data_IF_492536917655
#
_entry.id   IF_492536917655
#
_cell.length_a   1.000
_cell.length_b   1.000
_cell.length_c   1.000
_cell.angle_alpha   90.00
_cell.angle_beta   90.00
_cell.angle_gamma   90.00
#
_symmetry.space_group_name_H-M   'P 1'
#
loop_
_entity.id
_entity.type
_entity.pdbx_description
1 polymer ?
#
# COMPACT_ATOMS: atom_id res chain seq x y z
N UNK A 1 -14.42 -36.12 -40.70
CA UNK A 1 -15.53 -36.29 -39.74
C UNK A 1 -15.25 -37.42 -38.92
N UNK A 2 -15.36 -36.70 -37.31
CA UNK A 2 -14.75 -37.17 -35.85
C UNK A 2 -13.66 -38.11 -35.61
N UNK A 3 -13.13 -37.82 -35.06
CA UNK A 3 -12.41 -38.93 -33.86
C UNK A 3 -10.59 -38.35 -33.32
N UNK A 4 -10.90 -37.58 -32.09
CA UNK A 4 -10.83 -38.04 -30.91
C UNK A 4 -8.96 -38.47 -30.79
N UNK A 5 -8.31 -37.58 -30.02
CA UNK A 5 -7.68 -38.50 -28.66
C UNK A 5 -6.83 -39.15 -28.85
N UNK A 6 -5.32 -38.93 -28.68
CA UNK A 6 -4.70 -39.49 -27.69
C UNK A 6 -2.96 -38.95 -27.35
N UNK A 7 -2.88 -39.23 -26.27
CA UNK A 7 -1.17 -38.67 -25.18
C UNK A 7 0.04 -38.89 -26.34
N UNK A 8 0.82 -37.97 -26.01
CA UNK A 8 2.66 -38.83 -25.77
C UNK A 8 2.85 -38.16 -24.49
N UNK A 9 3.00 -39.26 -23.66
CA UNK A 9 3.75 -39.09 -22.82
C UNK A 9 5.17 -39.37 -23.31
N UNK A 10 5.85 -38.14 -22.48
CA UNK A 10 7.38 -37.74 -22.70
C UNK A 10 8.34 -37.87 -21.37
N UNK A 11 8.47 -39.40 -20.65
CA UNK A 11 8.84 -38.81 -19.57
C UNK A 11 10.54 -38.88 -20.47
N UNK A 12 11.02 -37.74 -19.82
CA UNK A 12 12.61 -37.67 -19.70
C UNK A 12 13.05 -37.87 -18.65
N UNK A 13 13.96 -39.16 -18.26
CA UNK A 13 14.74 -39.17 -17.13
C UNK A 13 15.87 -38.60 -17.33
N UNK A 14 16.09 -37.71 -16.70
CA UNK A 14 17.83 -36.66 -16.92
C UNK A 14 18.46 -36.19 -15.01
N UNK A 15 18.79 -37.59 -14.55
CA UNK A 15 19.97 -36.20 -13.61
C UNK A 15 19.73 -35.07 -12.63
N UNK A 16 19.49 -35.93 -11.87
CA UNK A 16 20.27 -35.27 -10.44
C UNK A 16 21.13 -34.24 -10.24
N UNK A 17 20.79 -33.12 -10.08
CA UNK A 17 20.75 -32.15 -9.15
C UNK A 17 20.23 -31.64 -7.92
N UNK A 18 20.39 -32.28 -7.15
CA UNK A 18 19.52 -31.89 -5.38
C UNK A 18 19.98 -30.39 -5.73
N UNK A 19 18.61 -29.88 -6.11
CA UNK A 19 18.26 -28.36 -6.29
C UNK A 19 17.36 -28.86 -4.72
N UNK A 20 18.32 -28.29 -3.57
CA UNK A 20 18.24 -28.13 -2.37
C UNK A 20 17.13 -26.82 -2.40
N UNK A 21 15.93 -26.66 -3.27
CA UNK A 21 14.88 -25.46 -3.13
C UNK A 21 14.65 -25.24 -1.22
N UNK A 22 15.89 -24.98 -0.23
CA UNK A 22 15.36 -25.10 1.21
C UNK A 22 15.14 -23.02 0.55
N UNK A 23 14.01 -23.17 0.19
CA UNK A 23 13.27 -21.83 0.71
C UNK A 23 13.57 -21.08 2.18
N UNK A 24 14.72 -20.64 2.44
CA UNK A 24 14.74 -20.09 3.57
C UNK A 24 13.81 -19.14 4.25
N UNK A 25 12.99 -20.11 5.11
CA UNK A 25 11.70 -19.16 6.02
C UNK A 25 12.57 -18.00 6.72
N UNK A 26 12.42 -16.95 6.00
CA UNK A 26 12.74 -16.17 6.59
C UNK A 26 12.03 -15.91 7.90
N UNK A 27 12.95 -15.54 8.69
CA UNK A 27 12.24 -15.68 10.18
C UNK A 27 11.08 -14.01 10.20
N UNK A 28 10.17 -14.10 10.43
CA UNK A 28 8.96 -12.55 11.12
C UNK A 28 10.13 -11.67 11.34
N UNK A 29 9.39 -10.67 11.07
CA UNK A 29 10.19 -9.61 11.50
C UNK A 29 9.09 -8.90 12.06
N UNK A 30 9.36 -7.68 12.93
CA UNK A 30 8.37 -7.11 13.75
C UNK A 30 8.13 -5.64 12.72
N UNK A 31 7.29 -5.33 12.72
CA UNK A 31 6.26 -3.73 12.06
C UNK A 31 6.15 -3.03 13.04
N UNK A 32 6.38 -1.88 13.60
CA UNK A 32 6.50 -0.71 14.12
C UNK A 32 5.23 0.23 13.33
N UNK A 33 3.62 0.61 13.92
CA UNK A 33 2.87 0.81 12.65
C UNK A 33 2.56 2.71 13.86
N UNK A 34 2.84 3.60 13.51
CA UNK A 34 2.25 4.78 13.83
C UNK A 34 0.28 5.35 13.26
N UNK A 35 -0.01 5.34 13.18
CA UNK A 35 -1.33 5.72 12.93
C UNK A 35 -1.65 7.10 13.33
N UNK A 36 -1.96 7.67 12.57
CA UNK A 36 -2.52 9.44 12.72
C UNK A 36 -3.79 9.30 12.31
N UNK A 37 -4.49 10.29 13.38
CA UNK A 37 -6.01 10.69 12.89
C UNK A 37 -5.85 11.76 11.78
N UNK A 38 -6.15 12.01 10.79
CA UNK A 38 -5.75 12.94 9.54
C UNK A 38 -6.26 14.57 9.80
N UNK A 39 -7.38 13.84 10.84
CA UNK A 39 -8.34 15.35 11.06
C UNK A 39 -8.44 15.82 12.70
N UNK A 40 -8.99 15.12 13.60
CA UNK A 40 -9.72 14.93 14.30
C UNK A 40 -7.96 15.24 15.78
N UNK A 41 -7.17 14.65 15.37
CA UNK A 41 -6.21 14.31 16.33
C UNK A 41 -5.72 13.53 17.21
N UNK A 42 -7.09 12.49 17.43
CA UNK A 42 -7.60 11.78 18.43
C UNK A 42 -7.90 9.93 18.17
N UNK A 43 -7.37 9.32 17.69
CA UNK A 43 -7.73 7.49 17.07
C UNK A 43 -8.42 7.53 18.37
N UNK A 44 -9.40 6.57 18.05
CA UNK A 44 -10.43 5.77 18.41
C UNK A 44 -9.97 4.59 19.92
N UNK A 45 -10.31 4.16 20.46
CA UNK A 45 -9.39 3.02 21.07
C UNK A 45 -10.35 1.63 20.47
N UNK A 46 -9.49 0.81 20.54
CA UNK A 46 -9.41 -0.68 20.28
C UNK A 46 -9.26 -0.70 18.78
N UNK A 47 -8.18 -0.23 17.73
CA UNK A 47 -7.69 -0.03 16.92
C UNK A 47 -7.23 -1.72 16.43
N UNK A 48 -7.75 -2.83 15.52
CA UNK A 48 -6.65 -4.17 15.00
C UNK A 48 -6.38 -4.12 14.32
N UNK A 49 -4.69 -4.39 14.32
CA UNK A 49 -3.77 -4.37 13.20
C UNK A 49 -3.85 -5.80 13.02
N UNK A 50 -4.24 -6.28 11.51
CA UNK A 50 -4.38 -7.75 11.00
C UNK A 50 -3.20 -7.84 10.20
N UNK A 51 -2.61 -9.23 10.24
CA UNK A 51 -1.68 -9.92 9.39
C UNK A 51 -1.48 -11.04 8.85
N UNK A 52 -1.05 -11.49 8.10
CA UNK A 52 -1.00 -12.94 7.47
C UNK A 52 -0.26 -13.95 8.72
N UNK A 53 -0.03 -13.72 9.77
CA UNK A 53 0.83 -14.04 10.94
C UNK A 53 0.01 -13.95 12.29
N UNK A 54 -0.48 -12.54 12.62
CA UNK A 54 -1.60 -12.33 13.58
C UNK A 54 -2.29 -11.50 13.76
N UNK A 55 -3.14 -11.05 15.04
CA UNK A 55 -4.16 -9.97 15.20
C UNK A 55 -3.88 -9.25 16.33
N UNK A 56 -3.63 -8.32 16.32
CA UNK A 56 -3.68 -7.39 17.05
C UNK A 56 -4.21 -6.44 17.41
N UNK A 57 -4.77 -5.63 18.72
CA UNK A 57 -5.48 -4.87 19.59
C UNK A 57 -4.70 -3.45 19.55
N UNK A 58 -4.75 -2.46 19.42
CA UNK A 58 -3.61 -1.07 19.80
C UNK A 58 -4.65 0.08 20.43
N UNK A 59 -4.28 0.86 21.48
CA UNK A 59 -5.15 1.66 22.21
C UNK A 59 -5.20 3.30 21.41
N UNK A 60 -5.49 4.21 21.12
CA UNK A 60 -5.94 5.75 20.50
C UNK A 60 -4.44 5.83 20.73
N UNK A 61 -3.14 5.90 21.29
CA UNK A 61 -2.20 6.46 20.82
C UNK A 61 -1.62 6.18 19.59
N UNK A 62 -2.61 5.37 18.68
CA UNK A 62 -2.12 4.63 17.51
C UNK A 62 -0.99 4.05 17.00
N UNK A 63 0.03 4.19 18.33
CA UNK A 63 1.00 3.01 18.17
C UNK A 63 0.85 1.59 18.43
N UNK A 64 1.72 0.39 17.45
CA UNK A 64 1.72 -0.77 17.94
C UNK A 64 2.74 -1.10 17.11
N UNK A 65 2.90 -2.20 17.02
CA UNK A 65 3.84 -3.56 16.25
C UNK A 65 3.51 -4.69 15.93
N UNK A 66 3.72 -5.32 14.80
CA UNK A 66 2.77 -6.27 14.57
C UNK A 66 3.67 -7.28 13.54
N UNK A 67 4.13 -8.74 13.75
CA UNK A 67 4.41 -9.33 13.43
C UNK A 67 4.36 -9.78 11.75
N UNK A 68 5.24 -9.75 11.10
CA UNK A 68 5.36 -10.02 9.17
C UNK A 68 5.90 -10.72 8.89
N UNK A 69 5.60 -11.47 7.74
CA UNK A 69 6.58 -12.54 7.14
C UNK A 69 8.05 -11.50 7.10
N UNK A 70 9.04 -12.08 6.79
CA UNK A 70 10.47 -11.47 6.54
C UNK A 70 10.72 -12.09 5.05
N UNK A 71 11.38 -11.07 4.63
CA UNK A 71 11.86 -10.76 3.14
C UNK A 71 10.60 -11.08 1.97
N UNK A 72 9.53 -10.57 2.51
CA UNK A 72 8.37 -10.77 1.58
C UNK A 72 6.71 -9.69 1.14
N UNK A 73 6.64 -9.51 0.37
CA UNK A 73 5.87 -8.54 0.36
C UNK A 73 4.20 -8.85 1.42
N UNK A 74 3.61 -8.12 2.34
CA UNK A 74 3.13 -8.12 3.38
C UNK A 74 1.85 -7.54 3.22
N UNK A 75 0.53 -7.44 3.78
CA UNK A 75 -0.42 -6.42 4.35
C UNK A 75 -0.88 -6.29 5.45
N UNK A 76 -1.03 -5.43 6.13
CA UNK A 76 -1.87 -4.84 7.16
C UNK A 76 -2.95 -4.40 7.25
N UNK A 77 -3.49 -5.10 7.33
CA UNK A 77 -5.31 -4.43 8.01
C UNK A 77 -5.45 -4.06 9.12
N UNK A 78 -5.82 -2.51 8.80
CA UNK A 78 -6.26 -1.90 9.88
C UNK A 78 -7.53 -1.32 9.87
N UNK A 79 -8.43 -1.68 10.82
CA UNK A 79 -9.80 -1.31 11.45
C UNK A 79 -9.86 -0.74 12.49
N UNK A 80 -10.91 0.70 12.24
CA UNK A 80 -11.02 1.26 13.62
C UNK A 80 -12.47 1.68 13.62
N UNK A 81 -12.91 2.34 14.81
CA UNK A 81 -14.33 2.54 14.89
C UNK A 81 -14.85 3.74 13.80
N UNK A 82 -15.53 3.82 12.95
CA UNK A 82 -15.71 5.38 12.04
C UNK A 82 -14.63 5.74 10.60
N UNK A 83 -13.92 4.69 10.53
CA UNK A 83 -12.97 4.96 9.52
C UNK A 83 -12.88 4.03 8.53
N UNK A 84 -12.60 4.10 7.23
CA UNK A 84 -12.00 3.01 6.34
C UNK A 84 -11.47 2.02 6.64
N UNK A 85 -11.56 0.56 6.17
CA UNK A 85 -10.24 -0.07 6.59
C UNK A 85 -9.24 0.20 5.58
N UNK A 86 -8.14 0.48 6.23
CA UNK A 86 -6.67 0.43 5.72
C UNK A 86 -6.19 -1.34 5.08
N UNK A 87 -5.45 -0.92 4.06
CA UNK A 87 -4.48 -1.98 3.81
C UNK A 87 -3.15 -1.26 3.56
N UNK A 88 -2.27 -1.55 4.33
CA UNK A 88 -0.49 -1.23 4.29
C UNK A 88 -0.33 -1.90 3.80
N UNK A 89 0.39 -1.66 2.45
CA UNK A 89 1.26 -2.73 1.81
C UNK A 89 2.66 -2.17 1.17
N UNK A 90 3.37 -2.98 2.41
CA UNK A 90 5.33 -2.95 1.90
C UNK A 90 5.61 -4.66 1.72
N UNK A 91 6.94 -4.05 1.40
CA UNK A 91 7.89 -5.32 1.24
C UNK A 91 8.83 -5.36 2.97
N UNK A 92 8.76 -6.47 3.50
CA UNK A 92 10.23 -6.92 4.26
C UNK A 92 11.35 -6.82 3.62
N UNK A 93 12.61 -6.75 4.24
CA UNK A 93 13.40 -7.76 4.46
C UNK A 93 13.47 -7.92 5.96
N UNK A 94 15.36 -7.69 6.01
CA UNK A 94 16.10 -8.94 7.36
C UNK A 94 15.69 -8.03 8.49
N UNK A 95 15.22 -6.74 8.34
CA UNK A 95 15.32 -5.65 9.24
C UNK A 95 14.07 -5.03 9.79
N UNK A 96 13.95 -4.71 11.23
CA UNK A 96 12.52 -4.22 11.99
C UNK A 96 12.48 -2.56 11.23
N UNK A 97 10.76 -2.56 10.73
CA UNK A 97 10.30 -1.31 10.08
C UNK A 97 9.37 -0.79 10.39
N UNK A 98 9.24 1.01 10.05
CA UNK A 98 8.03 1.61 10.49
C UNK A 98 7.25 2.35 9.63
N UNK A 99 5.79 1.88 9.62
CA UNK A 99 5.04 2.27 8.98
C UNK A 99 4.56 3.59 9.58
N UNK A 100 4.27 4.85 8.78
CA UNK A 100 3.33 5.72 9.34
C UNK A 100 2.55 6.63 8.36
N UNK A 101 1.03 5.84 8.90
CA UNK A 101 -0.06 6.29 8.54
C UNK A 101 -1.08 7.56 8.52
N UNK A 102 -1.73 8.04 7.87
CA UNK A 102 -3.10 8.76 7.84
C UNK A 102 -4.14 8.04 7.93
N UNK A 103 -4.95 7.61 8.89
CA UNK A 103 -6.36 7.01 8.78
C UNK A 103 -7.22 8.09 8.07
N UNK A 104 -8.55 7.81 7.33
CA UNK A 104 -8.93 8.38 7.01
C UNK A 104 -10.56 7.97 7.02
N UNK A 105 -11.27 8.80 8.31
CA UNK A 105 -12.30 8.54 8.58
C UNK A 105 -13.36 8.74 7.21
N UNK A 106 -14.84 8.35 7.01
CA UNK A 106 -15.63 8.20 5.71
C UNK A 106 -16.02 9.34 5.70
N UNK A 107 -16.17 10.20 6.45
CA UNK A 107 -16.75 11.69 6.26
C UNK A 107 -15.76 12.39 5.52
N UNK A 108 -14.34 12.50 5.92
CA UNK A 108 -13.78 13.08 5.66
C UNK A 108 -13.20 12.72 3.56
N UNK A 109 -13.19 11.62 3.58
CA UNK A 109 -12.87 11.02 2.05
C UNK A 109 -13.86 11.89 1.63
N UNK A 110 -15.02 11.75 1.72
CA UNK A 110 -16.41 12.57 0.78
C UNK A 110 -16.46 13.53 1.00
N UNK A 111 -15.79 14.12 1.80
CA UNK A 111 -15.70 15.94 2.11
C UNK A 111 -14.14 16.09 0.66
N UNK A 112 -13.68 15.53 0.78
CA UNK A 112 -12.51 15.61 -0.27
C UNK A 112 -13.19 15.53 -1.36
N UNK A 113 -13.47 14.62 -1.85
CA UNK A 113 -13.91 13.74 -3.09
C UNK A 113 -15.19 15.33 -3.45
N UNK A 114 -15.89 15.61 -2.69
CA UNK A 114 -16.84 16.89 -3.28
C UNK A 114 -15.86 18.17 -3.47
N UNK A 115 -14.91 18.30 -2.55
CA UNK A 115 -14.01 19.55 -2.79
C UNK A 115 -13.35 19.28 -4.28
N UNK A 116 -13.01 18.33 -4.42
CA UNK A 116 -12.52 18.03 -5.96
C UNK A 116 -13.59 17.37 -7.31
N UNK A 117 -15.22 17.60 -6.94
CA UNK A 117 -16.06 17.24 -7.46
C UNK A 117 -15.95 15.94 -8.00
N UNK A 118 -15.52 14.98 -7.63
CA UNK A 118 -15.12 13.57 -7.57
C UNK A 118 -16.60 12.88 -7.01
N UNK A 119 -17.66 11.90 -7.82
CA UNK A 119 -18.35 11.62 -7.04
C UNK A 119 -18.19 10.23 -6.17
N UNK A 120 -18.38 10.23 -5.16
CA UNK A 120 -17.65 8.84 -4.61
C UNK A 120 -18.25 7.65 -5.06
N UNK A 121 -17.79 6.27 -5.46
CA UNK A 121 -18.05 5.17 -6.00
C UNK A 121 -17.91 4.07 -4.58
N UNK A 122 -19.13 3.44 -4.49
CA UNK A 122 -18.65 2.56 -3.52
C UNK A 122 -18.56 0.94 -3.94
N UNK A 123 -18.25 1.05 -5.05
CA UNK A 123 -18.12 -0.84 -5.80
C UNK A 123 -16.77 -0.56 -6.17
N UNK A 124 -16.23 0.76 -6.00
CA UNK A 124 -14.64 0.91 -6.53
C UNK A 124 -13.65 1.22 -4.23
N UNK A 125 -12.73 1.26 -4.66
CA UNK A 125 -11.21 1.51 -3.85
C UNK A 125 -10.85 2.85 -4.17
N UNK A 126 -10.01 3.15 -3.12
CA UNK A 126 -8.86 4.10 -2.93
C UNK A 126 -7.68 3.68 -2.91
N UNK A 127 -6.54 3.89 -3.55
CA UNK A 127 -5.45 3.89 -3.81
C UNK A 127 -4.50 5.14 -3.27
N UNK A 128 -3.56 5.01 -2.07
CA UNK A 128 -2.76 6.09 -1.84
C UNK A 128 -1.31 5.69 -2.15
N UNK A 129 -0.48 6.01 -2.73
CA UNK A 129 0.68 6.01 -2.99
C UNK A 129 1.32 6.89 -2.10
N UNK A 130 2.30 6.61 -0.72
CA UNK A 130 3.26 7.34 0.06
C UNK A 130 4.55 6.92 -0.75
N UNK A 131 5.20 9.04 -0.41
CA UNK A 131 6.13 8.51 -1.34
C UNK A 131 6.99 9.86 -0.07
N UNK A 132 7.80 8.96 0.74
CA UNK A 132 8.36 10.10 1.62
C UNK A 132 10.40 9.66 1.70
N UNK A 133 11.03 10.67 2.24
CA UNK A 133 12.25 10.37 2.92
C UNK A 133 12.35 9.19 4.08
N UNK A 134 13.69 8.34 4.11
CA UNK A 134 13.50 7.44 5.14
C UNK A 134 13.49 8.41 6.63
N UNK A 135 13.86 9.98 6.45
CA UNK A 135 13.34 11.07 7.55
C UNK A 135 11.65 11.27 7.85
N UNK A 136 10.89 10.44 7.28
CA UNK A 136 9.36 10.75 6.99
C UNK A 136 8.97 12.16 6.68
N UNK A 137 10.24 12.72 5.78
CA UNK A 137 9.50 14.11 5.25
C UNK A 137 9.35 13.55 3.77
N UNK A 138 7.96 14.67 3.42
CA UNK A 138 7.81 14.23 1.81
C UNK A 138 8.75 14.20 0.60
N UNK A 139 8.75 13.55 0.07
CA UNK A 139 9.26 13.47 -1.70
C UNK A 139 8.77 14.35 -2.33
N UNK A 140 9.09 15.92 -2.29
CA UNK A 140 8.91 17.04 -3.03
C UNK A 140 8.55 17.17 -4.28
N UNK A 141 7.80 16.80 -5.20
CA UNK A 141 8.07 16.82 -6.80
C UNK A 141 8.50 15.26 -7.10
N UNK A 142 8.48 14.04 -6.77
CA UNK A 142 7.85 13.14 -6.62
C UNK A 142 6.29 12.76 -7.13
N UNK A 143 6.32 11.95 -8.06
CA UNK A 143 4.65 11.62 -8.48
C UNK A 143 4.40 10.05 -8.70
N UNK A 144 3.13 10.17 -8.45
CA UNK A 144 2.71 8.73 -8.99
C UNK A 144 1.79 8.21 -10.34
N UNK A 145 1.44 7.07 -10.74
CA UNK A 145 1.02 7.00 -11.79
C UNK A 145 0.49 5.49 -11.76
N UNK A 146 -1.09 5.07 -12.06
CA UNK A 146 -1.65 3.85 -12.12
C UNK A 146 -2.18 3.47 -13.36
N UNK A 147 -2.04 2.05 -13.44
CA UNK A 147 -2.77 1.59 -14.65
C UNK A 147 -4.01 1.03 -14.49
N UNK A 148 -4.73 1.72 -13.81
CA UNK A 148 -5.93 0.89 -13.29
C UNK A 148 -6.88 2.49 -13.66
N UNK A 149 -8.32 1.69 -13.97
CA UNK A 149 -9.54 3.09 -14.06
C UNK A 149 -10.13 3.65 -12.53
N UNK A 150 -9.60 4.89 -12.93
CA UNK A 150 -9.81 5.98 -11.48
C UNK A 150 -10.54 6.72 -12.21
N UNK A 151 -11.19 8.04 -10.72
CA UNK A 151 -11.31 9.14 -11.33
C UNK A 151 -10.55 10.49 -11.13
N UNK A 152 -9.70 9.98 -10.52
CA UNK A 152 -8.27 11.39 -11.16
C UNK A 152 -7.27 10.50 -9.51
N UNK A 153 -6.21 11.49 -9.77
CA UNK A 153 -5.32 11.61 -8.68
C UNK A 153 -5.39 12.92 -7.78
N UNK A 154 -4.99 12.93 -6.88
CA UNK A 154 -4.91 14.06 -5.55
C UNK A 154 -3.91 14.26 -4.96
N UNK A 155 -3.98 15.12 -4.38
CA UNK A 155 -2.89 15.34 -3.30
C UNK A 155 -3.39 16.52 -2.00
N UNK A 156 -2.52 16.27 -0.84
CA UNK A 156 -3.30 16.98 0.02
C UNK A 156 -1.76 18.28 0.36
N UNK A 157 -2.65 19.54 0.09
CA UNK A 157 -1.53 20.88 -0.04
C UNK A 157 -1.87 21.81 1.44
N UNK A 158 -1.04 22.49 1.39
CA UNK A 158 -1.30 23.60 2.47
C UNK A 158 -2.60 24.74 2.07
N UNK A 159 -3.03 24.40 1.28
CA UNK A 159 -4.26 25.03 0.82
C UNK A 159 -5.48 23.99 0.52
N UNK A 160 -5.27 23.12 1.02
CA UNK A 160 -6.53 21.58 0.46
C UNK A 160 -6.08 20.68 -0.65
N UNK A 161 -7.05 19.94 -0.54
CA UNK A 161 -6.86 19.17 -1.31
C UNK A 161 -6.59 19.86 -2.72
N UNK A 162 -6.35 19.00 -3.89
CA UNK A 162 -6.02 19.56 -5.16
C UNK A 162 -5.60 18.16 -6.17
N UNK A 163 -6.46 18.34 -7.63
CA UNK A 163 -6.02 17.41 -8.74
C UNK A 163 -4.52 17.83 -9.31
N UNK A 164 -3.54 16.52 -8.74
CA UNK A 164 -2.26 16.44 -8.61
C UNK A 164 -1.83 14.75 -8.83
N UNK A 165 -0.76 14.18 -9.46
CA UNK A 165 -0.05 13.06 -9.03
C UNK A 165 1.03 13.44 -8.33
N UNK A 166 1.60 15.00 -8.54
CA UNK A 166 2.84 15.12 -7.95
C UNK A 166 2.59 15.19 -6.41
N UNK A 167 3.67 15.46 -5.71
CA UNK A 167 3.65 15.64 -3.66
C UNK A 167 4.17 17.04 -3.82
N UNK A 168 3.20 17.58 -3.11
CA UNK A 168 3.30 18.92 -2.64
C UNK A 168 4.49 19.35 -1.64
N UNK A 169 4.56 20.30 -1.25
CA UNK A 169 5.31 20.37 -0.17
C UNK A 169 4.77 20.18 0.85
N UNK A 170 4.61 19.24 1.56
CA UNK A 170 4.29 19.03 3.15
C UNK A 170 3.19 17.83 3.51
N UNK A 171 3.33 16.79 2.57
CA UNK A 171 2.10 16.09 2.43
C UNK A 171 2.99 14.73 1.16
N UNK A 172 3.72 13.39 1.99
CA UNK A 172 4.63 12.50 0.97
C UNK A 172 3.41 11.89 0.66
N UNK A 173 2.11 12.07 -0.27
CA UNK A 173 1.59 10.89 -0.95
C UNK A 173 0.33 11.34 -2.03
N UNK A 174 0.59 10.87 -2.63
CA UNK A 174 -0.40 10.56 -4.32
C UNK A 174 -1.64 9.48 -4.22
N UNK A 175 -2.76 10.52 -4.00
CA UNK A 175 -4.30 9.59 -3.71
C UNK A 175 -4.70 9.43 -4.98
N UNK A 176 -5.49 8.00 -5.03
CA UNK A 176 -5.90 8.09 -6.44
C UNK A 176 -7.94 7.65 -6.22
N UNK A 177 -8.94 8.32 -6.49
CA UNK A 177 -10.10 7.79 -6.14
C UNK A 177 -11.09 6.92 -6.60
N UNK A 178 -11.61 6.57 -6.33
CA UNK A 178 -12.60 5.28 -7.12
C UNK A 178 -11.79 4.21 -8.27
N UNK A 179 -10.88 3.37 -7.46
CA UNK A 179 -9.94 2.89 -8.70
C UNK A 179 -10.77 1.31 -8.70
N UNK A 180 -10.36 0.92 -10.25
CA UNK A 180 -11.17 -0.45 -10.10
C UNK A 180 -10.40 -1.44 -8.60
N UNK A 181 -11.46 -2.52 -8.19
CA UNK A 181 -11.13 -3.28 -7.49
C UNK A 181 -10.03 -4.91 -8.69
N UNK A 182 -9.08 -4.99 -8.20
CA UNK A 182 -8.50 -6.15 -8.45
C UNK A 182 -6.36 -5.70 -8.73
N UNK A 183 -5.67 -6.01 -9.03
CA UNK A 183 -4.42 -6.03 -9.23
C UNK A 183 -4.12 -4.47 -10.02
N UNK A 184 -3.48 -3.95 -9.20
CA UNK A 184 -2.93 -2.67 -10.54
C UNK A 184 -1.56 -2.11 -9.69
N UNK A 185 -1.14 -2.02 -11.29
CA UNK A 185 0.16 -1.69 -11.10
C UNK A 185 0.56 -0.14 -10.91
N UNK A 186 1.77 0.46 -10.22
CA UNK A 186 1.69 1.48 -9.27
C UNK A 186 3.14 2.02 -10.30
N UNK A 187 3.32 2.96 -11.22
CA UNK A 187 4.70 3.67 -11.44
C UNK A 187 4.99 4.57 -10.47
N UNK A 188 6.41 5.41 -9.96
CA UNK A 188 6.83 6.47 -9.17
C UNK A 188 7.46 6.76 -9.80
N UNK A 189 7.36 8.33 -10.86
CA UNK A 189 8.43 9.08 -10.96
C UNK A 189 9.38 10.09 -10.00
N UNK A 190 10.45 9.43 -9.24
CA UNK A 190 11.30 9.87 -8.34
C UNK A 190 11.54 11.75 -8.80
N UNK A 191 11.41 12.27 -7.81
CA UNK A 191 11.50 14.51 -7.70
C UNK A 191 13.41 14.02 -8.61
N UNK A 192 13.55 15.22 -8.91
CA UNK A 192 14.86 15.09 -10.09
C UNK A 192 16.11 15.41 -9.06
N UNK A 193 16.84 14.31 -9.46
CA UNK A 193 18.27 13.65 -8.52
C UNK A 193 17.74 12.41 -7.65
N UNK A 194 16.83 11.99 -7.84
CA UNK A 194 16.42 11.11 -6.53
C UNK A 194 16.45 9.74 -7.43
N UNK A 195 15.95 8.54 -6.76
CA UNK A 195 15.22 7.88 -7.02
C UNK A 195 14.69 7.30 -5.82
N UNK A 196 13.49 6.71 -6.41
CA UNK A 196 12.34 5.83 -4.86
C UNK A 196 12.11 4.48 -5.66
N UNK A 197 12.36 3.80 -4.54
CA UNK A 197 11.60 2.74 -4.55
C UNK A 197 10.75 2.33 -3.76
N UNK A 198 10.51 0.96 -4.06
CA UNK A 198 8.77 0.29 -3.31
C UNK A 198 9.47 -0.14 -1.96
N UNK A 199 9.01 0.29 -1.19
CA UNK A 199 9.64 -0.47 0.56
C UNK A 199 10.54 -1.93 0.30
N UNK A 200 11.73 -1.69 0.86
CA UNK A 200 12.06 -2.96 0.74
C UNK A 200 12.08 -4.01 -1.06
N UNK A 201 11.95 -3.83 -1.58
CA UNK A 201 11.74 -4.27 -3.06
C UNK A 201 12.81 -4.11 -4.17
N UNK A 202 13.30 -2.63 -4.35
CA UNK A 202 14.69 -2.25 -4.73
C UNK A 202 14.05 -1.73 -6.16
N UNK A 203 12.74 -1.49 -6.68
CA UNK A 203 11.95 -1.02 -8.04
C UNK A 203 11.75 0.35 -7.83
N UNK A 204 10.80 1.12 -8.84
CA UNK A 204 9.98 1.74 -9.45
C UNK A 204 8.82 2.32 -9.54
N UNK A 205 8.40 0.56 -9.23
CA UNK A 205 7.17 0.33 -9.65
C UNK A 205 6.37 -0.87 -8.40
N UNK A 206 5.62 -1.25 -8.41
CA UNK A 206 5.08 -2.32 -7.28
C UNK A 206 3.61 -2.68 -8.30
N UNK A 207 3.08 -4.00 -7.70
CA UNK A 207 1.59 -4.50 -8.36
C UNK A 207 1.03 -4.32 -6.88
N UNK A 208 -0.30 -4.29 -6.48
CA UNK A 208 -0.89 -4.07 -5.14
C UNK A 208 -2.28 -4.42 -5.62
N UNK A 209 -2.82 -5.13 -5.04
CA UNK A 209 -4.36 -5.14 -4.68
C UNK A 209 -5.32 -4.42 -4.31
N UNK A 210 -6.18 -3.62 -5.25
CA UNK A 210 -7.10 -2.33 -4.63
C UNK A 210 -8.51 -3.53 -4.02
N UNK A 211 -9.09 -3.10 -3.26
CA UNK A 211 -9.91 -3.75 -2.45
C UNK A 211 -11.26 -2.89 -2.75
N UNK A 212 -12.88 -3.02 -2.80
CA UNK A 212 -14.06 -2.28 -2.58
C UNK A 212 -14.02 -2.40 -1.53
N UNK A 213 -14.44 -0.18 -1.45
CA UNK A 213 -14.60 0.23 0.23
C UNK A 213 -13.67 0.23 1.05
N UNK A 214 -12.66 0.09 0.30
CA UNK A 214 -11.16 0.18 1.58
C UNK A 214 -10.09 1.05 0.64
N UNK A 215 -9.30 1.79 1.20
CA UNK A 215 -8.00 2.22 1.27
C UNK A 215 -6.64 1.71 1.45
N UNK A 216 -6.52 1.33 -0.06
CA UNK A 216 -5.21 0.07 0.13
C UNK A 216 -3.82 1.89 -0.02
N UNK A 217 -2.68 1.58 0.79
CA UNK A 217 -1.38 2.31 1.17
C UNK A 217 -0.57 1.45 0.30
N UNK A 218 0.07 2.11 -0.25
CA UNK A 218 1.67 2.00 -0.83
C UNK A 218 2.92 2.38 -0.52
N UNK A 219 3.73 1.78 0.37
CA UNK A 219 5.21 2.80 0.44
C UNK A 219 6.10 2.57 -0.26
N UNK A 220 6.78 3.91 -0.50
CA UNK A 220 7.50 3.95 -1.32
C UNK A 220 8.75 4.83 -1.02
N UNK A 221 9.94 4.73 -0.60
CA UNK A 221 11.02 5.40 0.18
C UNK A 221 11.41 5.78 -1.28
N UNK A 222 12.16 7.13 -0.80
CA UNK A 222 12.78 7.97 -1.95
C UNK A 222 14.07 8.31 -1.42
N UNK A 223 15.66 8.74 -2.29
CA UNK A 223 16.68 9.60 -1.85
C UNK A 223 17.54 9.96 -2.92
#
# INVERSE_FOLDING_TARGET
MFGIIALFLGCVENNNSDIKDTATVSEPILVSVQLLDAMGGTLPDDITLTSSLEEKTIDSSGSGSILVPGNAQFTIQVEAPDYVTHQLIAKSGEEDITLVTLLAAEDISLQIYGMLDIEANEERGTLVVALDHPDLSPATGASAEIDSEHDGAFVLGGFGPSLSNVVPSGAGFVSFANVEPGPTNISVTPAEGESCWFYDAGGESATVSVTTGQATVAFFMCE
#
